data_IF_775923965168
#
_entry.id   IF_775923965168
#
_cell.length_a   1.000
_cell.length_b   1.000
_cell.length_c   1.000
_cell.angle_alpha   90.00
_cell.angle_beta   90.00
_cell.angle_gamma   90.00
#
_symmetry.space_group_name_H-M   'P 1'
#
loop_
_entity.id
_entity.type
_entity.pdbx_description
1 polymer ?
#
# COMPACT_ATOMS: atom_id res chain seq x y z
N UNK A 1 -7.83 9.49 -16.00
CA UNK A 1 -7.18 8.45 -15.79
C UNK A 1 -7.69 8.50 -13.73
N UNK A 2 -7.98 7.44 -13.33
CA UNK A 2 -7.57 7.67 -12.04
C UNK A 2 -6.82 7.09 -11.06
N UNK A 3 -5.82 8.02 -10.17
CA UNK A 3 -5.05 7.32 -9.60
C UNK A 3 -5.42 6.94 -7.96
N UNK A 4 -4.67 5.92 -7.62
CA UNK A 4 -4.51 5.50 -6.15
C UNK A 4 -3.39 5.69 -5.48
N UNK A 5 -3.20 6.26 -4.22
CA UNK A 5 -1.79 6.73 -4.14
C UNK A 5 -1.82 5.60 -2.51
N UNK A 6 -1.05 4.81 -2.52
CA UNK A 6 -0.89 3.79 -1.05
C UNK A 6 -0.03 4.26 -0.14
N UNK A 7 -0.34 4.19 1.13
CA UNK A 7 0.92 4.51 2.10
C UNK A 7 0.47 5.82 2.27
N UNK A 8 -0.14 6.56 2.36
CA UNK A 8 -0.66 8.16 2.24
C UNK A 8 -0.58 8.65 3.86
N UNK A 9 0.36 8.92 4.08
CA UNK A 9 1.42 9.89 5.52
C UNK A 9 0.96 11.06 5.68
N UNK A 10 0.84 11.76 4.91
CA UNK A 10 0.18 13.30 4.75
C UNK A 10 1.71 14.26 5.00
N UNK A 11 1.41 14.41 5.69
CA UNK A 11 2.90 15.57 5.72
C UNK A 11 4.07 14.69 6.87
N UNK A 12 3.92 14.12 7.15
CA UNK A 12 5.08 13.38 7.67
C UNK A 12 6.21 12.54 6.79
N UNK A 13 7.28 13.29 7.01
CA UNK A 13 8.76 12.58 5.90
C UNK A 13 8.45 10.96 6.43
N UNK A 14 8.87 10.15 5.29
CA UNK A 14 8.76 8.77 5.14
C UNK A 14 10.16 8.61 5.21
N UNK A 15 10.49 8.34 6.79
CA UNK A 15 11.86 7.38 7.11
C UNK A 15 12.77 7.95 5.83
N UNK A 16 14.08 9.07 5.95
CA UNK A 16 14.77 9.10 4.85
C UNK A 16 14.00 9.62 3.20
N UNK A 17 13.18 9.82 2.87
CA UNK A 17 12.60 10.31 1.89
C UNK A 17 12.47 11.86 2.11
N UNK A 18 13.08 12.69 2.18
CA UNK A 18 12.23 14.46 1.87
C UNK A 18 10.65 14.62 0.85
N UNK A 19 10.16 13.84 0.23
CA UNK A 19 9.74 13.57 0.00
C UNK A 19 8.17 12.58 0.49
N UNK A 20 7.55 14.16 1.23
CA UNK A 20 5.86 13.69 1.67
C UNK A 20 5.14 12.89 0.75
N UNK A 21 4.31 12.32 1.69
CA UNK A 21 2.69 11.86 0.15
C UNK A 21 2.10 13.43 0.11
N UNK A 22 1.81 13.99 0.72
CA UNK A 22 1.93 15.74 0.15
C UNK A 22 2.62 16.13 -0.80
N UNK A 23 3.51 15.90 -1.12
CA UNK A 23 4.38 16.43 -2.17
C UNK A 23 4.39 15.67 -3.16
N UNK A 24 4.29 14.40 -3.20
CA UNK A 24 4.08 13.45 -4.41
C UNK A 24 2.25 13.65 -4.83
N UNK A 25 0.88 13.87 -3.65
CA UNK A 25 0.15 14.63 -4.19
C UNK A 25 -0.08 15.71 -5.04
N UNK A 26 0.56 16.62 -4.61
CA UNK A 26 0.44 18.42 -5.38
C UNK A 26 1.13 18.20 -6.77
N UNK A 27 2.41 16.93 -6.75
CA UNK A 27 3.33 16.51 -7.90
C UNK A 27 1.98 16.17 -9.19
N UNK A 28 1.49 15.36 -8.40
CA UNK A 28 -0.06 14.60 -9.65
C UNK A 28 -0.82 15.29 -9.64
N UNK A 29 -1.33 16.09 -8.97
CA UNK A 29 -2.24 16.88 -9.16
C UNK A 29 -2.22 18.50 -9.50
N UNK A 30 -1.07 19.14 -9.84
CA UNK A 30 -0.35 20.10 -10.09
C UNK A 30 0.07 19.86 -11.54
N UNK A 31 1.76 19.25 -11.38
CA UNK A 31 2.56 18.89 -12.61
C UNK A 31 1.63 17.96 -13.62
N UNK A 32 1.36 17.08 -13.16
CA UNK A 32 0.86 15.72 -14.07
C UNK A 32 -0.86 15.71 -14.29
N UNK A 33 -1.23 16.87 -13.84
CA UNK A 33 -2.67 16.91 -13.89
C UNK A 33 -3.18 17.88 -15.14
N UNK A 34 -2.68 18.87 -16.18
CA UNK A 34 -2.59 18.71 -17.52
C UNK A 34 -2.42 17.91 -18.26
N UNK A 35 -2.11 16.48 -17.92
CA UNK A 35 -1.92 15.18 -18.23
C UNK A 35 -3.23 14.17 -18.31
N UNK A 36 -3.81 14.27 -17.59
CA UNK A 36 -5.05 13.35 -17.32
C UNK A 36 -5.84 12.65 -16.48
N UNK A 37 -5.29 13.59 -14.97
CA UNK A 37 -5.62 12.76 -13.84
C UNK A 37 -7.19 12.81 -13.55
N UNK A 38 -8.56 12.54 -13.59
CA UNK A 38 -9.72 13.17 -12.72
C UNK A 38 -10.01 12.49 -11.65
N UNK A 39 -9.17 12.12 -11.15
CA UNK A 39 -9.20 11.54 -9.40
C UNK A 39 -7.97 11.27 -9.16
N UNK A 40 -8.09 11.42 -7.98
CA UNK A 40 -6.40 10.42 -7.07
C UNK A 40 -7.08 10.62 -5.63
N UNK A 41 -7.06 9.14 -5.66
CA UNK A 41 -7.57 8.75 -4.13
C UNK A 41 -6.48 8.79 -3.02
N UNK A 42 -6.53 8.95 -2.28
CA UNK A 42 -5.64 8.75 -0.92
C UNK A 42 -6.12 7.20 -0.23
N UNK A 43 -4.87 6.70 0.28
CA UNK A 43 -5.01 5.84 0.90
C UNK A 43 -4.36 5.70 1.98
N UNK A 44 -4.57 5.43 3.09
CA UNK A 44 -3.91 5.98 4.73
C UNK A 44 -2.64 5.05 4.74
N UNK A 45 -1.65 5.07 5.45
CA UNK A 45 -1.18 3.97 5.90
C UNK A 45 -2.00 2.86 6.91
N UNK A 46 -2.37 1.77 7.08
CA UNK A 46 -3.08 1.41 8.00
C UNK A 46 -2.70 1.35 9.45
N UNK A 47 -3.41 1.55 10.34
CA UNK A 47 -3.14 1.36 11.59
C UNK A 47 -3.26 -0.55 12.17
N UNK A 48 -2.14 -0.81 13.38
CA UNK A 48 -2.62 -2.06 13.74
C UNK A 48 -4.17 -1.95 13.86
N UNK A 49 -4.49 -3.23 13.86
CA UNK A 49 -5.88 -4.23 14.18
C UNK A 49 -6.01 -5.68 15.09
N UNK A 50 -6.97 -5.78 15.35
CA UNK A 50 -7.09 -7.43 15.79
C UNK A 50 -6.92 -8.35 15.00
N UNK A 51 -7.60 -8.27 13.76
CA UNK A 51 -7.79 -8.82 12.80
C UNK A 51 -6.31 -9.12 12.05
N UNK A 52 -5.42 -8.23 12.29
CA UNK A 52 -4.10 -8.66 11.93
C UNK A 52 -3.18 -9.61 12.25
N UNK A 53 -3.70 -9.44 13.62
CA UNK A 53 -2.97 -10.53 14.80
C UNK A 53 -3.52 -11.66 14.81
N UNK A 54 -5.14 -11.49 14.36
CA UNK A 54 -5.84 -13.18 14.00
C UNK A 54 -5.41 -13.60 12.78
N UNK A 55 -5.22 -12.61 11.61
CA UNK A 55 -5.00 -13.48 10.74
C UNK A 55 -2.95 -14.05 10.78
N UNK A 56 -2.29 -13.38 11.13
CA UNK A 56 -1.13 -13.94 11.65
C UNK A 56 -1.10 -15.23 12.17
N UNK A 57 -1.82 -14.96 13.55
CA UNK A 57 -2.19 -16.66 14.44
C UNK A 57 -2.45 -17.89 13.54
N UNK A 58 -3.42 -17.41 12.59
CA UNK A 58 -4.45 -18.63 11.89
C UNK A 58 -2.96 -19.04 10.67
N UNK A 59 -2.88 -17.85 9.98
CA UNK A 59 -2.36 -17.72 8.66
C UNK A 59 -0.98 -17.16 8.13
N UNK A 60 -0.23 -16.77 9.33
CA UNK A 60 1.01 -16.21 9.92
C UNK A 60 2.10 -17.01 8.91
N UNK A 61 2.18 -18.38 9.23
CA UNK A 61 2.96 -19.40 8.02
C UNK A 61 3.04 -19.39 6.76
N UNK A 62 1.52 -19.84 6.56
CA UNK A 62 1.52 -19.46 5.03
C UNK A 62 1.77 -18.35 4.71
N UNK A 63 1.35 -16.82 5.02
CA UNK A 63 1.65 -15.61 4.81
C UNK A 63 3.59 -15.59 4.35
N UNK A 64 4.10 -16.03 5.54
CA UNK A 64 5.42 -16.00 5.45
C UNK A 64 6.38 -16.60 4.53
N UNK A 65 5.82 -17.69 4.33
CA UNK A 65 6.41 -18.64 3.25
C UNK A 65 5.76 -17.87 1.79
N UNK A 66 4.59 -17.35 1.53
CA UNK A 66 4.41 -16.60 0.03
C UNK A 66 5.16 -15.49 0.23
N UNK A 67 5.52 -14.47 0.91
CA UNK A 67 5.79 -13.24 1.17
C UNK A 67 7.41 -13.53 0.50
N UNK A 68 8.50 -14.82 0.84
CA UNK A 68 9.46 -15.18 0.84
C UNK A 68 9.49 -16.19 -0.34
N UNK A 69 8.43 -16.07 -1.38
CA UNK A 69 8.68 -16.87 -2.65
C UNK A 69 8.89 -15.68 -3.69
N UNK A 70 9.65 -16.40 -4.10
CA UNK A 70 9.85 -15.17 -5.21
C UNK A 70 9.07 -14.70 -6.73
N UNK A 71 8.31 -16.39 -6.63
CA UNK A 71 7.39 -16.64 -7.89
C UNK A 71 5.94 -17.59 -6.57
N UNK A 72 5.08 -16.39 -6.10
CA UNK A 72 3.54 -17.13 -5.19
C UNK A 72 3.13 -17.55 -6.33
N UNK A 73 2.29 -18.45 -6.37
CA UNK A 73 1.43 -18.86 -7.14
C UNK A 73 -0.18 -18.42 -7.33
N UNK A 74 -0.71 -18.25 -8.10
CA UNK A 74 -1.80 -17.44 -8.13
C UNK A 74 -3.34 -17.70 -7.05
N UNK A 75 -3.09 -18.98 -6.56
CA UNK A 75 -3.85 -18.95 -5.26
C UNK A 75 -3.36 -18.66 -4.12
N UNK A 76 -1.62 -18.60 -4.01
CA UNK A 76 -1.50 -17.74 -3.07
C UNK A 76 -1.97 -16.21 -2.49
N UNK A 77 -1.53 -15.64 -4.07
CA UNK A 77 -2.00 -14.63 -4.50
C UNK A 77 -3.23 -14.41 -3.77
N UNK A 78 -4.12 -14.94 -4.64
CA UNK A 78 -5.80 -14.60 -4.31
C UNK A 78 -6.12 -14.79 -2.69
N UNK A 79 -5.07 -15.67 -2.22
CA UNK A 79 -5.27 -16.19 -0.46
C UNK A 79 -4.72 -14.77 0.02
N UNK A 80 -3.91 -14.24 -0.37
CA UNK A 80 -3.46 -12.71 0.51
C UNK A 80 -4.35 -11.50 -0.03
N UNK A 81 -4.95 -11.65 -1.18
CA UNK A 81 -6.01 -10.50 -1.60
C UNK A 81 -7.11 -11.04 -0.38
N UNK A 82 -7.66 -11.52 -0.67
CA UNK A 82 -8.83 -12.37 0.51
C UNK A 82 -8.62 -12.11 2.00
N UNK A 83 -7.03 -11.84 2.37
CA UNK A 83 -6.86 -11.36 3.47
C UNK A 83 -6.94 -10.13 3.79
N UNK A 84 -6.58 -8.83 2.76
CA UNK A 84 -6.28 -8.07 2.56
C UNK A 84 -7.99 -7.30 2.36
N UNK A 85 -9.29 -7.71 1.64
CA UNK A 85 -10.03 -7.49 1.45
C UNK A 85 -10.95 -7.88 2.47
N UNK A 86 -10.75 -9.03 3.54
CA UNK A 86 -11.70 -8.68 4.56
C UNK A 86 -11.66 -7.74 5.83
N UNK A 87 -10.35 -6.86 5.30
CA UNK A 87 -9.51 -5.81 6.54
C UNK A 87 -9.62 -4.50 5.82
N UNK A 88 -9.62 -4.32 4.79
CA UNK A 88 -9.36 -3.43 3.88
C UNK A 88 -10.62 -2.85 2.59
N UNK A 89 -11.70 -3.59 2.99
CA UNK A 89 -12.46 -4.03 1.64
C UNK A 89 -12.52 -2.37 0.93
N UNK A 90 -13.06 -1.72 1.73
CA UNK A 90 -13.25 -0.50 0.46
C UNK A 90 -11.85 0.32 0.14
N UNK A 91 -10.56 -0.03 0.66
CA UNK A 91 -9.56 0.71 -0.31
C UNK A 91 -9.30 -0.64 -1.29
N UNK A 92 -9.18 -1.73 -1.11
CA UNK A 92 -9.07 -3.02 -2.09
C UNK A 92 -10.13 -2.10 -3.73
N UNK A 93 -11.01 -2.10 -3.17
CA UNK A 93 -12.38 -1.47 -3.98
C UNK A 93 -11.65 -0.34 -4.97
N UNK A 94 -11.12 0.46 -4.31
CA UNK A 94 -10.80 1.89 -4.52
C UNK A 94 -8.87 1.28 -5.43
N UNK A 95 -8.51 0.69 -5.15
CA UNK A 95 -7.03 0.27 -5.70
C UNK A 95 -7.24 -0.80 -7.12
N UNK A 96 -8.50 -2.03 -6.79
CA UNK A 96 -8.55 -2.52 -8.20
C UNK A 96 -9.46 -1.43 -9.37
N UNK A 97 -10.09 -0.31 -9.33
CA UNK A 97 -10.57 0.83 -9.94
C UNK A 97 -9.83 1.36 -10.28
N UNK A 98 -8.42 1.66 -9.91
CA UNK A 98 -7.25 2.42 -10.13
C UNK A 98 -7.26 2.49 -11.83
N UNK A 99 -6.71 2.89 -12.68
CA UNK A 99 -5.60 2.98 -13.39
C UNK A 99 -4.32 2.93 -13.47
N UNK A 100 -4.07 3.28 -12.32
CA UNK A 100 -2.77 3.76 -12.15
C UNK A 100 -2.11 3.66 -10.35
N UNK A 101 -1.54 2.80 -9.94
CA UNK A 101 -1.11 2.78 -8.44
C UNK A 101 -0.32 3.30 -8.22
N UNK A 102 0.01 4.39 -7.37
CA UNK A 102 1.51 4.52 -6.72
C UNK A 102 1.78 3.89 -5.59
N UNK A 103 2.74 3.18 -5.70
CA UNK A 103 3.22 2.64 -4.35
C UNK A 103 4.19 3.59 -3.27
N UNK A 104 4.22 4.23 -2.34
CA UNK A 104 4.87 4.91 -1.31
C UNK A 104 5.67 3.70 -0.67
N UNK A 105 6.51 3.13 -0.81
CA UNK A 105 7.39 2.35 -0.22
C UNK A 105 8.25 2.49 0.99
N UNK A 106 7.74 2.04 2.30
CA UNK A 106 8.53 2.73 3.23
C UNK A 106 10.09 1.50 2.82
N UNK A 107 10.89 2.88 3.18
CA UNK A 107 12.37 2.54 3.33
C UNK A 107 12.74 1.92 4.28
N UNK A 108 12.93 0.46 4.29
CA UNK A 108 13.48 -0.46 5.00
C UNK A 108 15.04 0.04 5.45
N UNK A 109 14.83 1.24 6.47
CA UNK A 109 16.54 0.91 7.27
C UNK A 109 16.24 0.94 8.68
N UNK A 110 16.12 -0.40 8.44
CA UNK A 110 15.65 -0.84 10.34
C UNK A 110 17.16 -0.21 10.73
N UNK A 111 17.17 -0.20 11.82
CA UNK A 111 18.48 -0.05 12.53
C UNK A 111 19.37 -1.24 12.69
N UNK A 112 20.22 -1.56 11.67
CA UNK A 112 21.54 -2.61 11.76
C UNK A 112 21.61 -2.28 13.03
N UNK A 113 21.17 -3.12 13.94
CA UNK A 113 22.09 -2.98 15.60
C UNK A 113 23.02 -4.29 15.04
N UNK A 114 24.17 -3.37 15.15
CA UNK A 114 25.67 -3.43 15.08
C UNK A 114 25.84 -3.32 16.27
#
# INVERSE_FOLDING_TARGET
MRAAVLNFTGGRENWGCQATSIGLYRFLKHVLNPQGFTKIDTIPYPPSHLQDVWHQKIHGKRIRRILASQDPSLADLKFLEGLCRSRFRHYVDIVKNADVVFFQGEGTMGASKL
#
